data_IF_564111538869
#
_entry.id   IF_564111538869
#
_cell.length_a   1.000
_cell.length_b   1.000
_cell.length_c   1.000
_cell.angle_alpha   90.00
_cell.angle_beta   90.00
_cell.angle_gamma   90.00
#
_symmetry.space_group_name_H-M   'P 1'
#
loop_
_entity.id
_entity.type
_entity.pdbx_description
1 polymer ?
#
# COMPACT_ATOMS: atom_id res chain seq x y z
N UNK A 1 -14.08 14.68 -6.39
CA UNK A 1 -12.59 14.66 -7.35
C UNK A 1 -11.18 14.64 -6.55
N UNK A 2 -11.15 15.94 -5.69
CA UNK A 2 -9.97 15.53 -4.53
C UNK A 2 -9.79 14.40 -3.67
N UNK A 3 -10.68 13.48 -3.54
CA UNK A 3 -10.63 12.09 -3.01
C UNK A 3 -9.61 11.07 -3.90
N UNK A 4 -10.04 11.08 -5.31
CA UNK A 4 -9.11 10.35 -6.15
C UNK A 4 -8.17 10.71 -6.23
N UNK A 5 -8.01 11.55 -6.56
CA UNK A 5 -6.46 12.66 -6.68
C UNK A 5 -5.36 11.62 -5.18
N UNK A 6 -6.44 12.32 -3.86
CA UNK A 6 -5.48 11.56 -2.80
C UNK A 6 -5.05 10.34 -3.00
N UNK A 7 -6.31 9.55 -3.24
CA UNK A 7 -6.03 7.85 -3.79
C UNK A 7 -5.19 7.75 -4.85
N UNK A 8 -4.91 7.95 -5.62
CA UNK A 8 -4.22 8.09 -7.03
C UNK A 8 -2.81 8.05 -6.62
N UNK A 9 -2.08 9.14 -5.53
CA UNK A 9 -0.93 9.26 -5.16
C UNK A 9 -0.54 8.28 -4.24
N UNK A 10 -1.64 8.36 -3.46
CA UNK A 10 -1.26 6.81 -2.75
C UNK A 10 -1.01 5.57 -2.72
N UNK A 11 -1.87 5.33 -3.94
CA UNK A 11 -1.23 4.26 -4.74
C UNK A 11 -0.26 4.14 -5.82
N UNK A 12 0.41 5.73 -6.35
CA UNK A 12 1.29 5.64 -6.96
C UNK A 12 2.53 5.01 -6.93
N UNK A 13 3.14 5.42 -5.39
CA UNK A 13 3.89 4.67 -4.37
C UNK A 13 3.88 3.49 -4.89
N UNK A 14 3.11 3.02 -4.46
CA UNK A 14 2.90 1.42 -4.53
C UNK A 14 2.93 0.79 -6.09
N UNK A 15 2.40 1.16 -6.98
CA UNK A 15 2.87 1.35 -8.55
C UNK A 15 4.36 1.20 -8.78
N UNK A 16 4.93 1.91 -8.22
CA UNK A 16 6.41 2.13 -8.44
C UNK A 16 7.26 1.31 -8.15
N UNK A 17 7.02 1.21 -6.91
CA UNK A 17 7.95 -0.53 -6.03
C UNK A 17 7.56 -1.65 -7.17
N UNK A 18 6.76 -1.55 -7.48
CA UNK A 18 5.88 -2.85 -8.57
C UNK A 18 7.23 -2.79 -9.47
N UNK A 19 6.88 -1.55 -10.47
CA UNK A 19 7.18 -1.23 -11.20
C UNK A 19 9.11 -1.24 -11.27
N UNK A 20 9.54 -0.86 -10.61
CA UNK A 20 11.28 -0.89 -10.35
C UNK A 20 11.32 -2.65 -9.83
N UNK A 21 10.57 -3.51 -9.62
CA UNK A 21 10.91 -4.72 -8.82
C UNK A 21 11.04 -5.40 -10.51
N UNK A 22 10.27 -5.05 -11.31
CA UNK A 22 10.02 -5.42 -13.03
C UNK A 22 10.90 -5.19 -13.94
N UNK A 23 11.58 -3.87 -13.59
CA UNK A 23 12.41 -3.58 -14.53
C UNK A 23 14.35 -3.62 -13.80
N UNK A 24 14.54 -3.55 -13.04
CA UNK A 24 15.57 -3.85 -11.90
C UNK A 24 15.71 -5.30 -12.00
N UNK A 25 14.88 -5.85 -11.05
CA UNK A 25 14.94 -7.66 -10.74
C UNK A 25 15.13 -8.67 -11.98
N UNK A 26 14.19 -8.13 -12.69
CA UNK A 26 13.80 -8.70 -14.02
C UNK A 26 12.52 -10.01 -13.18
N UNK A 27 12.09 -10.13 -12.19
CA UNK A 27 11.19 -10.87 -11.32
C UNK A 27 10.17 -9.75 -10.59
N UNK A 28 9.52 -10.50 -10.51
CA UNK A 28 7.85 -9.78 -9.88
C UNK A 28 8.04 -10.07 -8.30
N UNK A 29 8.84 -8.99 -7.53
CA UNK A 29 8.39 -8.78 -6.56
C UNK A 29 7.00 -8.25 -6.05
N UNK A 30 6.25 -9.07 -5.68
CA UNK A 30 5.12 -9.15 -4.57
C UNK A 30 4.97 -8.22 -3.34
N UNK A 31 6.18 -8.39 -2.35
CA UNK A 31 6.54 -7.49 -1.32
C UNK A 31 5.26 -7.18 -0.67
N UNK A 32 5.01 -5.66 -2.51
CA UNK A 32 4.40 -4.97 -2.16
C UNK A 32 3.03 -4.60 -1.90
N UNK A 33 2.36 -6.04 -2.58
CA UNK A 33 1.13 -6.28 -2.09
C UNK A 33 0.69 -6.80 -1.24
N UNK A 34 1.82 -7.62 -0.82
CA UNK A 34 2.25 -8.20 1.26
C UNK A 34 1.96 -7.50 1.90
N UNK A 35 2.99 -6.05 1.74
CA UNK A 35 3.19 -5.80 3.24
C UNK A 35 2.01 -4.53 3.35
N UNK A 36 1.54 -4.18 1.86
CA UNK A 36 -0.27 -3.00 2.27
C UNK A 36 -1.08 -4.09 3.12
N UNK A 37 -1.60 -4.90 2.57
CA UNK A 37 -2.53 -5.99 2.57
C UNK A 37 -2.07 -6.28 4.59
N UNK A 38 -1.08 -6.73 4.80
CA UNK A 38 -0.53 -6.96 6.49
C UNK A 38 -0.55 -5.50 7.35
N UNK A 39 -0.39 -3.96 6.72
CA UNK A 39 -0.01 -2.93 7.25
C UNK A 39 -1.71 -2.44 7.27
N UNK A 40 -2.70 -2.59 6.72
CA UNK A 40 -3.98 -2.99 6.54
C UNK A 40 -4.55 -3.50 7.45
N UNK A 41 -4.06 -4.73 7.81
CA UNK A 41 -4.81 -5.96 8.88
C UNK A 41 -4.44 -5.28 10.03
N UNK A 42 -3.20 -5.03 10.27
CA UNK A 42 -2.63 -4.61 11.38
C UNK A 42 -3.68 -2.91 11.92
N UNK A 43 -3.54 -2.20 11.23
CA UNK A 43 -4.36 -1.16 11.23
C UNK A 43 -6.09 -1.75 11.21
N UNK A 44 -6.09 -1.80 11.37
CA UNK A 44 -7.75 -2.56 11.28
C UNK A 44 -7.96 -3.25 12.57
N UNK A 45 -6.92 -3.94 13.26
CA UNK A 45 -6.90 -4.74 14.37
C UNK A 45 -6.55 -3.58 15.44
N UNK A 46 -5.89 -2.34 15.08
CA UNK A 46 -5.37 -1.82 16.13
C UNK A 46 -6.80 -0.23 16.17
N UNK A 47 -7.56 -0.34 15.48
CA UNK A 47 -9.19 0.42 15.07
C UNK A 47 -10.20 -0.28 15.77
N UNK A 48 -10.40 -1.54 15.99
CA UNK A 48 -11.22 -2.50 16.64
C UNK A 48 -10.68 -2.46 17.86
N UNK A 49 -9.87 -3.01 18.06
CA UNK A 49 -9.41 -2.29 19.83
C UNK A 49 -9.08 -1.16 20.00
N UNK A 50 -9.98 0.13 19.97
CA UNK A 50 -9.89 1.45 20.01
C UNK A 50 -9.05 2.30 20.10
N UNK A 51 -8.16 2.16 19.04
CA UNK A 51 -7.02 3.02 18.48
C UNK A 51 -8.14 3.89 17.99
N UNK A 52 -7.58 5.43 17.66
CA UNK A 52 -8.10 5.97 16.76
C UNK A 52 -7.17 6.33 15.46
N UNK A 53 -8.53 6.04 14.24
CA UNK A 53 -8.16 6.16 13.57
C UNK A 53 -7.44 7.70 12.25
N UNK A 54 -7.63 8.43 12.98
CA UNK A 54 -7.59 10.05 12.72
C UNK A 54 -6.05 10.83 13.56
#
# INVERSE_FOLDING_TARGET
MVTAVELGILYAIMALGVYVTFRVLEFADLTVDGSFTTGAAVAAIGIVNGHPPW
#
